data_IF_294393114697
#
_entry.id   IF_294393114697
#
_cell.length_a   1.000
_cell.length_b   1.000
_cell.length_c   1.000
_cell.angle_alpha   90.00
_cell.angle_beta   90.00
_cell.angle_gamma   90.00
#
_symmetry.space_group_name_H-M   'P 1'
#
loop_
_entity.id
_entity.type
_entity.pdbx_description
1 polymer ?
#
# COMPACT_ATOMS: atom_id res chain seq x y z
N UNK A 1 -4.60 14.09 43.60
CA UNK A 1 -3.81 14.80 42.99
C UNK A 1 -4.00 16.33 42.90
N UNK A 2 -2.84 17.21 42.13
CA UNK A 2 -2.39 18.22 42.57
C UNK A 2 -3.70 18.69 41.36
N UNK A 3 -3.91 20.63 41.49
CA UNK A 3 -4.35 21.09 40.58
C UNK A 3 -3.70 21.45 39.18
N UNK A 4 -4.03 21.37 38.68
CA UNK A 4 -2.86 21.58 37.06
C UNK A 4 -3.44 23.02 36.72
N UNK A 5 -2.22 23.79 37.04
CA UNK A 5 -2.03 25.30 36.83
C UNK A 5 -1.42 25.38 35.45
N UNK A 6 -1.16 24.82 34.51
CA UNK A 6 -0.48 25.35 33.16
C UNK A 6 -1.05 23.82 32.02
N UNK A 7 -1.77 24.04 31.24
CA UNK A 7 -2.18 23.48 30.37
C UNK A 7 -0.57 22.85 29.03
N UNK A 8 -0.47 21.72 29.34
CA UNK A 8 1.07 20.95 28.64
C UNK A 8 0.86 21.53 27.00
N UNK A 9 2.21 22.35 26.57
CA UNK A 9 1.81 22.34 25.22
C UNK A 9 2.97 21.80 24.48
N UNK A 10 2.27 19.96 24.31
CA UNK A 10 3.19 19.22 23.53
C UNK A 10 2.33 18.61 22.18
N UNK A 11 2.90 18.61 21.35
CA UNK A 11 2.55 17.70 19.94
C UNK A 11 2.15 16.22 20.53
N UNK A 12 2.25 15.55 21.32
CA UNK A 12 1.18 13.94 21.81
C UNK A 12 1.32 14.51 22.97
N UNK A 13 0.58 13.40 23.44
CA UNK A 13 -0.09 13.57 24.95
C UNK A 13 0.03 11.88 25.11
N UNK A 14 1.06 11.05 24.20
CA UNK A 14 0.92 9.91 24.86
C UNK A 14 2.77 9.60 25.03
N UNK A 15 2.60 8.39 26.09
CA UNK A 15 4.40 7.99 26.42
C UNK A 15 4.30 6.30 25.88
N UNK A 16 5.05 5.91 25.17
CA UNK A 16 6.56 6.51 25.21
C UNK A 16 6.45 7.41 23.71
N UNK A 17 7.23 8.69 23.05
CA UNK A 17 7.45 9.53 22.34
C UNK A 17 8.53 9.68 22.59
N UNK A 18 9.19 10.00 20.81
CA UNK A 18 10.16 10.98 20.75
C UNK A 18 10.18 12.25 20.30
N UNK A 19 9.28 13.17 19.67
CA UNK A 19 8.75 14.06 19.07
C UNK A 19 8.40 15.31 19.68
N UNK A 20 8.68 15.01 21.25
CA UNK A 20 8.63 16.12 21.98
C UNK A 20 9.37 16.00 23.35
N UNK A 21 10.30 16.93 23.89
CA UNK A 21 10.57 17.01 25.63
C UNK A 21 9.60 16.94 26.71
N UNK A 22 8.95 18.65 26.15
CA UNK A 22 7.59 18.34 27.02
C UNK A 22 6.60 17.51 26.73
N UNK A 23 6.79 16.28 27.79
CA UNK A 23 5.78 15.60 26.95
C UNK A 23 4.94 14.80 28.78
N UNK A 24 4.10 13.89 28.39
CA UNK A 24 3.73 13.16 29.41
C UNK A 24 4.42 12.22 29.79
N UNK A 25 4.64 11.92 30.98
CA UNK A 25 5.93 10.82 31.65
C UNK A 25 5.14 10.32 32.45
N UNK A 26 5.57 8.78 32.69
CA UNK A 26 5.15 7.75 33.59
C UNK A 26 5.87 8.38 35.11
N UNK A 27 5.86 8.89 35.91
CA UNK A 27 6.76 9.16 37.41
C UNK A 27 6.83 7.50 38.61
N UNK A 28 8.06 7.13 38.24
CA UNK A 28 7.90 6.03 38.66
C UNK A 28 8.30 6.53 40.52
N UNK A 29 7.99 7.34 41.13
CA UNK A 29 8.22 7.71 42.39
C UNK A 29 6.95 8.82 43.19
N UNK A 30 6.44 9.20 42.00
CA UNK A 30 4.86 10.22 42.27
C UNK A 30 3.79 9.60 41.10
N UNK A 31 3.78 8.81 40.65
CA UNK A 31 2.72 8.71 39.47
C UNK A 31 1.68 7.29 40.11
N UNK A 32 1.12 6.40 38.72
CA UNK A 32 0.82 5.37 39.33
C UNK A 32 1.64 4.47 38.82
N UNK A 33 2.06 3.67 39.58
CA UNK A 33 3.22 2.44 38.92
C UNK A 33 1.85 1.06 38.91
N UNK A 34 2.55 0.72 38.45
CA UNK A 34 1.84 -1.37 38.15
C UNK A 34 2.21 -1.96 39.69
N UNK A 35 1.52 -2.33 40.43
CA UNK A 35 1.59 -2.59 41.53
C UNK A 35 1.66 -4.34 41.74
N UNK A 36 2.63 -5.19 42.30
CA UNK A 36 2.60 -6.33 42.56
C UNK A 36 1.42 -6.58 43.71
N UNK A 37 0.74 -7.33 43.44
CA UNK A 37 -0.33 -7.76 44.72
C UNK A 37 -0.20 -9.36 44.51
N UNK A 38 0.28 -9.78 45.79
CA UNK A 38 0.65 -11.30 46.23
C UNK A 38 -0.48 -12.13 46.48
N UNK A 39 -0.73 -12.72 45.26
CA UNK A 39 -1.80 -13.77 45.91
C UNK A 39 -1.38 -14.85 46.58
N UNK A 40 -2.11 -16.21 46.94
CA UNK A 40 -1.75 -17.31 47.64
C UNK A 40 -0.68 -18.64 47.12
N UNK A 41 -1.04 -18.35 45.95
CA UNK A 41 -0.46 -18.98 44.65
C UNK A 41 0.86 -18.31 43.67
N UNK A 42 1.14 -17.31 44.54
CA UNK A 42 1.97 -16.30 43.32
C UNK A 42 1.76 -14.79 43.37
N UNK A 43 2.41 -14.15 42.32
CA UNK A 43 2.22 -12.44 42.44
C UNK A 43 1.22 -12.26 40.85
N UNK A 44 0.33 -11.25 40.99
CA UNK A 44 -0.18 -10.67 40.20
C UNK A 44 0.75 -9.75 39.40
N UNK A 45 0.92 -10.17 38.22
CA UNK A 45 2.14 -9.02 37.28
C UNK A 45 1.72 -8.97 35.95
N UNK A 46 2.01 -8.10 35.71
CA UNK A 46 2.00 -7.90 34.30
C UNK A 46 3.37 -7.79 33.54
N UNK A 47 3.37 -9.48 33.10
CA UNK A 47 4.67 -9.75 32.17
C UNK A 47 4.88 -10.03 31.10
N UNK A 48 5.32 -9.62 30.03
CA UNK A 48 5.27 -9.93 28.33
C UNK A 48 5.72 -11.27 28.67
N UNK A 49 5.38 -11.95 27.84
CA UNK A 49 6.16 -13.45 27.14
C UNK A 49 7.74 -13.06 26.64
N UNK A 50 8.57 -14.02 26.81
CA UNK A 50 9.49 -13.70 26.52
C UNK A 50 9.46 -13.58 24.57
N UNK A 51 8.90 -14.34 24.28
CA UNK A 51 8.62 -14.54 22.62
C UNK A 51 8.51 -13.67 22.34
N UNK A 52 8.00 -12.56 22.70
CA UNK A 52 7.64 -11.20 22.13
C UNK A 52 8.82 -10.59 22.02
N UNK A 53 10.18 -10.41 22.53
CA UNK A 53 11.18 -10.38 22.18
C UNK A 53 11.74 -10.32 20.37
N UNK A 54 11.27 -11.16 20.06
CA UNK A 54 11.51 -11.96 18.78
C UNK A 54 10.46 -10.99 17.63
N UNK A 55 10.84 -9.60 17.45
CA UNK A 55 10.22 -8.76 16.47
C UNK A 55 10.39 -8.58 15.33
N UNK A 56 11.54 -9.75 14.65
CA UNK A 56 11.74 -9.28 13.61
C UNK A 56 12.00 -10.77 12.67
N UNK A 57 11.94 -12.10 13.04
CA UNK A 57 11.34 -13.24 12.59
C UNK A 57 10.32 -13.53 11.61
N UNK A 58 9.42 -12.99 12.09
CA UNK A 58 8.29 -13.02 11.62
C UNK A 58 7.48 -12.12 9.93
N UNK A 59 8.40 -10.76 10.50
CA UNK A 59 8.31 -9.70 9.45
C UNK A 59 9.37 -10.43 8.02
N UNK A 60 10.36 -11.37 8.60
CA UNK A 60 11.30 -11.16 7.92
C UNK A 60 10.66 -12.29 7.02
N UNK A 61 10.41 -13.31 7.36
CA UNK A 61 9.70 -14.67 6.47
C UNK A 61 8.50 -14.32 5.47
N UNK A 62 7.16 -13.11 6.40
CA UNK A 62 6.60 -12.63 5.57
C UNK A 62 6.99 -11.91 4.25
N UNK A 63 8.04 -11.02 4.01
CA UNK A 63 8.68 -10.18 3.66
C UNK A 63 9.52 -11.24 2.05
N UNK A 64 9.93 -12.25 3.00
CA UNK A 64 10.63 -13.42 1.69
C UNK A 64 9.79 -14.20 0.91
N UNK A 65 8.58 -14.22 1.52
CA UNK A 65 7.26 -15.31 1.29
C UNK A 65 6.81 -14.14 0.09
N UNK A 66 6.80 -12.93 0.08
CA UNK A 66 6.45 -12.19 -1.04
C UNK A 66 6.86 -12.42 -2.47
N UNK A 67 6.28 -12.12 -3.24
CA UNK A 67 6.67 -11.98 -4.86
C UNK A 67 7.45 -10.90 -4.80
N UNK A 68 8.35 -10.54 -5.98
CA UNK A 68 9.16 -9.47 -6.45
C UNK A 68 7.91 -8.38 -6.60
N UNK A 69 6.92 -8.48 -7.08
CA UNK A 69 5.77 -7.20 -7.20
C UNK A 69 5.01 -7.33 -5.99
N UNK A 70 5.33 -7.85 -4.57
CA UNK A 70 4.60 -7.33 -3.48
C UNK A 70 5.55 -6.66 -2.61
N UNK A 71 6.95 -7.50 -2.28
CA UNK A 71 8.07 -6.89 -2.42
C UNK A 71 8.38 -5.21 -2.78
N UNK A 72 8.24 -5.45 -3.84
CA UNK A 72 8.16 -3.87 -4.68
C UNK A 72 6.99 -2.87 -3.85
N UNK A 73 5.78 -3.07 -3.75
CA UNK A 73 4.59 -2.86 -3.16
C UNK A 73 4.95 -2.25 -1.75
N UNK A 74 5.31 -3.27 -0.84
CA UNK A 74 5.85 -2.97 0.27
C UNK A 74 6.65 -1.70 0.40
N UNK A 75 7.86 -1.63 -0.10
CA UNK A 75 8.95 -0.87 -0.14
C UNK A 75 8.43 0.60 -0.80
N UNK A 76 7.91 0.68 -1.81
CA UNK A 76 6.49 1.78 -2.19
C UNK A 76 5.91 2.39 -1.05
N UNK A 77 5.10 1.35 -0.22
CA UNK A 77 4.05 1.84 0.92
C UNK A 77 4.99 2.27 2.22
N UNK A 78 6.25 1.59 2.68
CA UNK A 78 7.42 2.18 3.26
C UNK A 78 7.53 3.88 2.74
N UNK A 79 8.00 4.19 1.56
CA UNK A 79 8.38 5.58 1.24
C UNK A 79 7.50 6.32 1.59
N UNK A 80 6.04 5.80 0.70
CA UNK A 80 4.99 7.02 0.82
C UNK A 80 4.85 7.40 2.09
N UNK A 81 4.49 6.49 3.34
CA UNK A 81 4.23 6.80 4.47
C UNK A 81 5.34 7.44 5.27
N UNK A 82 6.49 7.20 5.31
CA UNK A 82 7.53 8.22 5.80
C UNK A 82 7.91 9.21 4.79
N UNK A 83 8.04 9.39 3.31
CA UNK A 83 7.87 10.55 3.05
C UNK A 83 7.23 11.96 4.00
N UNK A 84 6.06 11.38 4.39
CA UNK A 84 4.73 12.51 5.76
C UNK A 84 5.73 12.45 6.56
N UNK A 85 6.65 12.35 7.12
CA UNK A 85 7.21 12.75 8.44
C UNK A 85 8.27 13.38 8.24
N UNK A 86 8.34 13.96 9.11
CA UNK A 86 8.93 15.50 9.48
C UNK A 86 10.18 15.26 9.86
N UNK A 87 10.16 14.54 10.61
CA UNK A 87 11.53 14.48 12.11
C UNK A 87 12.34 13.08 11.38
N UNK A 88 13.29 13.69 10.79
CA UNK A 88 14.51 12.49 10.44
C UNK A 88 14.45 11.91 11.33
N UNK A 89 14.88 11.52 12.27
CA UNK A 89 15.59 10.65 13.58
C UNK A 89 14.45 9.35 13.78
N UNK A 90 12.91 9.40 13.06
CA UNK A 90 12.05 8.81 13.19
C UNK A 90 12.45 7.80 11.98
N UNK A 91 12.64 8.62 10.67
CA UNK A 91 12.80 8.00 8.99
C UNK A 91 14.08 6.61 9.72
N UNK A 92 14.95 7.75 10.03
CA UNK A 92 16.51 6.36 10.63
C UNK A 92 15.80 5.66 11.52
N UNK A 93 15.10 5.50 12.65
CA UNK A 93 14.91 4.49 13.32
C UNK A 93 14.35 3.57 12.62
N UNK A 94 13.40 3.81 12.12
CA UNK A 94 12.64 3.04 10.99
C UNK A 94 13.21 2.34 10.09
N UNK A 95 14.19 2.82 9.30
CA UNK A 95 15.26 2.04 8.46
C UNK A 95 16.14 1.33 9.12
N UNK A 96 16.52 1.70 10.28
CA UNK A 96 17.78 0.33 11.14
C UNK A 96 16.64 -0.70 11.62
N UNK A 97 15.24 -0.30 11.43
CA UNK A 97 14.69 -2.47 11.74
C UNK A 97 14.71 -2.56 10.62
N UNK A 98 14.31 -2.25 9.56
CA UNK A 98 13.63 -2.81 8.37
C UNK A 98 14.91 -3.56 8.16
N UNK A 99 16.44 -3.23 8.24
CA UNK A 99 17.47 -4.04 8.00
C UNK A 99 17.17 -5.17 8.56
N UNK A 100 16.86 -5.64 9.92
CA UNK A 100 16.82 -6.46 10.54
C UNK A 100 15.56 -7.42 10.01
N UNK A 101 14.97 -6.67 9.48
CA UNK A 101 13.94 -7.78 8.09
C UNK A 101 14.44 -8.22 7.04
N UNK A 102 14.60 -7.37 5.99
CA UNK A 102 15.32 -7.26 5.17
C UNK A 102 16.28 -6.23 4.24
N UNK A 103 17.31 -6.57 4.27
CA UNK A 103 18.27 -5.18 4.03
C UNK A 103 18.28 -4.65 2.53
N UNK A 104 17.39 -5.52 1.64
CA UNK A 104 17.41 -5.12 0.35
C UNK A 104 16.18 -4.14 0.44
N UNK A 105 15.14 -4.38 1.06
CA UNK A 105 14.25 -3.42 1.63
C UNK A 105 14.23 -2.43 1.82
N UNK A 106 15.25 -2.37 3.38
CA UNK A 106 15.38 -1.31 3.49
C UNK A 106 16.41 -0.30 2.53
N UNK A 107 16.90 -0.95 2.24
CA UNK A 107 18.26 -0.41 0.77
C UNK A 107 16.98 0.54 -0.25
N UNK A 108 16.06 -0.28 -0.46
CA UNK A 108 15.00 0.06 -1.27
C UNK A 108 14.06 1.85 -0.84
N UNK A 109 13.76 1.49 0.66
CA UNK A 109 13.36 2.57 0.89
C UNK A 109 13.96 3.64 1.20
N UNK A 110 15.21 3.46 1.78
CA UNK A 110 15.99 4.20 2.37
C UNK A 110 16.88 5.37 0.79
N UNK A 111 16.66 4.76 -0.45
CA UNK A 111 16.96 5.30 -1.58
C UNK A 111 15.92 5.80 -2.37
N UNK A 112 14.64 5.43 -1.74
CA UNK A 112 13.33 6.17 -1.96
C UNK A 112 12.98 7.37 -1.22
N UNK A 113 13.82 7.78 -0.14
CA UNK A 113 13.77 8.65 1.07
C UNK A 113 14.63 9.69 0.59
N UNK A 114 15.88 9.44 -0.05
CA UNK A 114 17.25 10.15 -0.76
C UNK A 114 17.73 10.03 0.88
N UNK A 115 17.81 8.67 1.44
CA UNK A 115 18.52 9.02 2.56
C UNK A 115 19.60 7.58 2.86
N UNK A 116 20.77 8.02 3.16
CA UNK A 116 21.66 6.98 3.75
C UNK A 116 21.20 5.71 4.69
N UNK A 117 21.42 4.46 4.55
CA UNK A 117 21.32 3.23 5.03
C UNK A 117 22.04 3.35 6.61
N UNK A 118 21.30 3.66 7.84
CA UNK A 118 21.37 3.49 8.96
C UNK A 118 22.48 2.37 9.47
N UNK A 119 22.61 2.16 10.34
CA UNK A 119 23.31 0.69 11.39
C UNK A 119 22.07 0.35 11.39
N UNK A 120 22.16 -1.29 11.82
CA UNK A 120 20.80 -2.02 12.21
C UNK A 120 20.98 -1.84 13.97
N UNK A 121 19.07 -1.44 13.53
CA UNK A 121 19.04 -2.04 15.64
C UNK A 121 19.37 -3.17 16.16
N UNK A 122 19.91 -3.04 17.27
CA UNK A 122 20.29 -4.18 17.98
C UNK A 122 18.72 -5.16 18.62
N UNK A 123 18.74 -6.34 17.98
CA UNK A 123 17.61 -6.99 18.51
C UNK A 123 17.69 -7.64 19.77
N UNK A 124 16.30 -7.57 19.88
CA UNK A 124 15.91 -8.21 21.64
C UNK A 124 16.44 -9.53 21.67
N UNK A 125 15.96 -10.24 21.07
CA UNK A 125 16.41 -11.60 20.34
C UNK A 125 16.93 -12.01 18.93
N UNK A 126 17.62 -13.21 18.86
CA UNK A 126 18.12 -13.13 17.60
C UNK A 126 17.00 -13.58 16.79
N UNK A 127 17.62 -12.91 15.37
CA UNK A 127 16.82 -13.25 14.35
C UNK A 127 16.64 -14.52 13.82
N UNK A 128 15.69 -15.07 13.75
CA UNK A 128 15.78 -16.38 12.89
C UNK A 128 15.36 -16.26 11.50
N UNK A 129 15.68 -17.24 10.58
CA UNK A 129 15.52 -17.18 8.97
C UNK A 129 14.36 -18.51 8.72
N UNK A 130 13.35 -18.36 9.19
CA UNK A 130 12.17 -19.21 8.63
C UNK A 130 11.92 -19.43 7.29
N UNK A 131 11.44 -20.64 6.41
CA UNK A 131 11.05 -20.89 5.44
C UNK A 131 10.20 -20.15 4.89
N UNK A 132 10.28 -19.87 3.66
CA UNK A 132 9.05 -19.13 3.40
C UNK A 132 7.87 -19.34 2.94
N UNK A 133 6.95 -18.81 2.81
CA UNK A 133 5.27 -19.64 3.21
C UNK A 133 4.74 -19.09 1.52
N UNK A 134 4.61 -19.87 0.99
CA UNK A 134 4.01 -19.86 -0.45
C UNK A 134 2.24 -19.18 -0.07
N UNK A 135 1.77 -19.65 0.77
CA UNK A 135 0.28 -18.80 0.82
C UNK A 135 0.01 -17.70 1.69
N UNK A 136 1.13 -17.15 1.73
CA UNK A 136 0.81 -15.85 2.25
C UNK A 136 0.98 -14.53 0.96
N UNK A 137 1.49 -15.04 -0.71
CA UNK A 137 1.35 -14.16 -1.91
C UNK A 137 -0.15 -13.99 -1.88
N UNK A 138 -0.64 -13.03 -2.42
CA UNK A 138 -1.70 -12.40 -2.80
C UNK A 138 -1.61 -12.77 -4.31
N UNK A 139 -0.70 -12.01 -4.89
CA UNK A 139 -0.46 -11.91 -6.63
C UNK A 139 -0.64 -13.78 -7.28
N UNK A 140 -1.67 -14.18 -7.82
CA UNK A 140 -1.42 -15.73 -8.54
C UNK A 140 -2.43 -16.20 -7.57
N UNK A 141 -3.16 -15.92 -6.79
CA UNK A 141 -3.88 -16.89 -6.03
C UNK A 141 -5.73 -16.24 -6.26
N UNK A 142 -5.85 -15.17 -6.64
CA UNK A 142 -6.98 -14.75 -7.40
C UNK A 142 -7.27 -15.42 -8.55
N UNK A 143 -8.99 -16.50 -8.66
CA UNK A 143 -9.22 -16.92 -9.38
C UNK A 143 -9.10 -16.23 -11.13
N UNK A 144 -8.72 -17.20 -12.03
CA UNK A 144 -8.07 -16.60 -13.35
C UNK A 144 -9.58 -16.61 -14.16
N UNK A 145 -10.09 -15.45 -14.17
CA UNK A 145 -11.79 -15.70 -14.75
C UNK A 145 -12.07 -14.14 -14.61
N UNK A 146 -12.65 -14.00 -16.01
CA UNK A 146 -13.02 -12.69 -15.57
C UNK A 146 -14.52 -12.79 -15.01
N UNK A 147 -15.20 -13.53 -14.24
CA UNK A 147 -16.92 -13.44 -14.27
C UNK A 147 -17.11 -12.18 -13.22
N UNK A 148 -18.06 -11.85 -13.73
CA UNK A 148 -18.18 -10.44 -12.74
C UNK A 148 -17.00 -9.28 -12.39
N UNK A 149 -16.24 -8.93 -13.85
CA UNK A 149 -15.14 -8.26 -14.08
C UNK A 149 -16.05 -7.30 -15.40
N UNK A 150 -15.50 -6.00 -14.88
CA UNK A 150 -16.11 -4.90 -16.35
C UNK A 150 -14.63 -4.38 -16.59
N UNK A 151 -14.67 -4.59 -17.71
CA UNK A 151 -13.94 -3.85 -18.70
C UNK A 151 -14.06 -3.06 -19.60
N UNK A 152 -13.46 -2.03 -19.48
CA UNK A 152 -13.61 -0.44 -20.42
C UNK A 152 -12.94 -0.90 -21.44
N UNK A 153 -13.55 -0.79 -22.97
CA UNK A 153 -13.01 -0.60 -24.31
C UNK A 153 -13.23 1.00 -24.42
N UNK A 154 -11.32 1.24 -24.19
CA UNK A 154 -11.61 2.60 -25.10
C UNK A 154 -11.15 2.67 -26.57
N UNK A 155 -12.58 3.26 -26.78
CA UNK A 155 -12.37 3.69 -28.93
C UNK A 155 -11.97 4.96 -28.79
N UNK A 156 -12.50 4.99 -29.97
CA UNK A 156 -11.86 6.50 -30.65
C UNK A 156 -12.38 6.91 -31.98
N UNK A 157 -12.66 7.84 -33.06
CA UNK A 157 -12.69 7.94 -33.94
C UNK A 157 -11.60 6.93 -35.28
N UNK A 158 -12.01 6.32 -36.00
CA UNK A 158 -11.37 5.16 -36.87
C UNK A 158 -10.29 3.72 -36.10
N UNK A 159 -10.95 4.05 -34.78
CA UNK A 159 -10.64 2.60 -34.20
C UNK A 159 -11.08 1.60 -34.50
N UNK A 160 -10.57 0.10 -35.08
CA UNK A 160 -10.14 -1.20 -35.43
C UNK A 160 -11.36 -2.01 -35.06
N UNK A 161 -12.42 -1.38 -36.26
CA UNK A 161 -13.79 -2.84 -35.75
C UNK A 161 -13.88 -4.05 -35.38
N UNK A 162 -12.99 -5.03 -35.80
CA UNK A 162 -13.05 -6.10 -35.85
C UNK A 162 -12.24 -6.54 -34.27
N UNK A 163 -10.93 -5.66 -34.14
CA UNK A 163 -10.27 -5.99 -32.79
C UNK A 163 -11.23 -5.47 -31.59
N UNK A 164 -12.29 -4.22 -31.57
CA UNK A 164 -12.75 -4.03 -30.81
C UNK A 164 -14.24 -5.09 -30.66
N UNK A 165 -14.80 -5.94 -31.54
CA UNK A 165 -15.59 -7.02 -31.66
C UNK A 165 -15.19 -7.99 -31.12
N UNK A 166 -13.70 -8.46 -31.06
CA UNK A 166 -12.96 -9.51 -30.62
C UNK A 166 -12.59 -9.24 -29.24
N UNK A 167 -12.59 -8.35 -28.88
CA UNK A 167 -11.99 -8.22 -27.41
C UNK A 167 -13.38 -8.23 -26.52
N UNK A 168 -14.21 -7.68 -26.98
CA UNK A 168 -16.08 -8.05 -26.75
C UNK A 168 -16.42 -9.16 -26.53
N UNK A 169 -16.21 -9.62 -27.58
CA UNK A 169 -16.83 -11.42 -28.32
C UNK A 169 -15.40 -12.37 -26.59
N UNK A 170 -14.71 -12.02 -26.74
CA UNK A 170 -13.67 -12.91 -25.96
C UNK A 170 -14.05 -12.75 -24.24
N UNK A 171 -14.05 -11.24 -23.66
CA UNK A 171 -14.57 -10.73 -22.58
C UNK A 171 -16.08 -11.75 -22.29
N UNK A 172 -16.74 -10.96 -22.98
CA UNK A 172 -18.21 -11.71 -22.68
C UNK A 172 -18.16 -13.68 -22.57
N UNK A 173 -17.53 -13.85 -23.70
CA UNK A 173 -17.18 -15.76 -23.36
C UNK A 173 -16.62 -15.98 -22.17
N UNK A 174 -15.78 -15.51 -20.96
CA UNK A 174 -15.13 -15.50 -20.33
C UNK A 174 -16.12 -15.14 -18.83
N UNK A 175 -17.29 -14.64 -19.25
CA UNK A 175 -18.41 -14.26 -18.09
C UNK A 175 -17.84 -12.76 -17.54
N UNK A 176 -17.14 -12.02 -18.28
CA UNK A 176 -17.12 -10.49 -18.19
C UNK A 176 -18.17 -9.69 -18.45
N UNK A 177 -17.76 -8.28 -18.20
CA UNK A 177 -18.70 -7.45 -18.38
C UNK A 177 -18.04 -6.13 -19.37
N UNK A 178 -18.54 -5.17 -20.26
CA UNK A 178 -17.42 -4.35 -21.41
C UNK A 178 -18.61 -3.29 -21.38
N UNK A 179 -17.45 -2.74 -21.18
CA UNK A 179 -18.37 -1.20 -21.46
C UNK A 179 -17.66 -0.14 -22.75
N UNK A 180 -17.78 0.22 -23.41
CA UNK A 180 -17.48 0.83 -24.40
C UNK A 180 -17.36 2.40 -24.04
N UNK A 181 -15.77 2.92 -24.14
CA UNK A 181 -15.80 4.30 -23.43
C UNK A 181 -15.39 5.16 -24.74
N UNK A 182 -15.43 6.14 -24.63
CA UNK A 182 -14.89 7.21 -26.25
C UNK A 182 -15.39 8.64 -25.61
N UNK A 183 -14.20 9.87 -26.46
CA UNK A 183 -14.10 10.67 -26.16
C UNK A 183 -15.64 11.49 -26.17
N UNK A 184 -16.71 11.08 -27.17
CA UNK A 184 -17.99 11.21 -27.45
C UNK A 184 -19.15 10.53 -27.26
N UNK A 185 -20.04 10.29 -27.00
CA UNK A 185 -21.36 9.43 -27.55
C UNK A 185 -21.09 8.66 -28.54
N UNK A 186 -21.15 9.22 -29.90
CA UNK A 186 -21.03 8.36 -30.67
C UNK A 186 -19.77 8.02 -31.45
N UNK A 187 -18.95 7.58 -32.17
CA UNK A 187 -17.85 7.20 -32.29
C UNK A 187 -17.85 6.01 -33.91
N UNK A 188 -17.27 6.85 -34.80
CA UNK A 188 -17.32 6.23 -36.19
C UNK A 188 -15.65 5.24 -36.09
N UNK A 189 -16.07 4.39 -36.14
CA UNK A 189 -14.85 3.42 -36.73
C UNK A 189 -14.67 3.41 -38.19
N UNK A 190 -12.78 1.95 -38.11
CA UNK A 190 -12.39 2.06 -39.36
C UNK A 190 -13.29 1.97 -40.69
N UNK A 191 -14.47 1.28 -40.49
CA UNK A 191 -15.11 0.25 -41.89
C UNK A 191 -16.84 1.21 -41.87
N UNK A 192 -16.58 2.69 -41.39
CA UNK A 192 -17.69 3.43 -41.30
C UNK A 192 -18.57 2.90 -40.33
N UNK A 193 -18.66 1.98 -39.79
CA UNK A 193 -19.65 1.64 -38.65
C UNK A 193 -19.35 2.57 -37.43
N UNK A 194 -21.12 2.79 -36.86
CA UNK A 194 -21.09 4.07 -35.88
C UNK A 194 -21.19 3.26 -34.36
N UNK A 195 -21.06 3.33 -33.52
CA UNK A 195 -21.30 2.62 -31.91
C UNK A 195 -21.62 3.94 -31.22
N UNK A 196 -22.33 3.54 -30.25
CA UNK A 196 -22.53 4.29 -29.04
C UNK A 196 -21.76 3.61 -27.89
N UNK A 197 -20.93 5.17 -27.20
CA UNK A 197 -20.22 4.80 -26.88
C UNK A 197 -21.06 4.58 -24.96
N UNK A 198 -21.34 3.24 -24.41
CA UNK A 198 -21.54 3.67 -23.04
C UNK A 198 -21.17 4.66 -22.53
N UNK A 199 -19.97 5.09 -22.36
CA UNK A 199 -19.57 6.32 -21.27
C UNK A 199 -18.83 6.83 -21.78
N UNK A 200 -18.53 8.27 -21.44
CA UNK A 200 -17.99 9.15 -21.95
C UNK A 200 -16.50 9.32 -21.35
N UNK A 201 -15.05 9.12 -21.75
CA UNK A 201 -13.80 9.49 -21.09
C UNK A 201 -13.96 10.55 -20.08
N UNK A 202 -14.43 11.34 -19.74
CA UNK A 202 -14.65 12.66 -19.34
C UNK A 202 -15.42 11.88 -17.64
N UNK A 203 -16.44 11.14 -17.83
CA UNK A 203 -17.44 11.07 -16.84
C UNK A 203 -16.61 9.60 -16.51
N UNK A 204 -15.84 8.77 -17.13
CA UNK A 204 -15.59 7.26 -17.05
C UNK A 204 -14.14 7.14 -16.26
N UNK A 205 -13.42 7.35 -15.31
CA UNK A 205 -12.50 7.48 -14.56
C UNK A 205 -11.79 5.85 -15.01
N UNK A 206 -10.52 5.58 -15.24
CA UNK A 206 -10.20 4.31 -14.93
C UNK A 206 -10.38 3.24 -14.00
N UNK A 207 -10.75 3.60 -12.77
CA UNK A 207 -10.78 3.00 -11.35
C UNK A 207 -12.20 2.67 -11.40
N UNK A 208 -13.00 2.75 -12.20
CA UNK A 208 -14.39 1.97 -12.28
C UNK A 208 -14.54 0.57 -13.16
N UNK A 209 -13.47 0.47 -13.53
CA UNK A 209 -12.96 -0.89 -14.20
C UNK A 209 -11.89 -1.47 -13.83
N UNK A 210 -12.24 -3.21 -13.98
CA UNK A 210 -11.01 -3.84 -13.63
C UNK A 210 -9.39 -3.98 -14.40
N UNK A 211 -10.13 -3.69 -15.79
CA UNK A 211 -8.84 -3.66 -16.44
C UNK A 211 -9.69 -2.63 -18.12
N UNK A 212 -8.75 -1.65 -18.36
CA UNK A 212 -8.94 -1.17 -19.46
C UNK A 212 -8.45 -1.78 -20.88
N UNK A 213 -8.97 -1.78 -21.68
CA UNK A 213 -8.34 -1.95 -23.26
C UNK A 213 -8.09 -0.76 -24.33
N UNK A 214 -7.09 -0.52 -24.89
CA UNK A 214 -7.01 0.77 -25.49
C UNK A 214 -7.28 -0.15 -27.08
N UNK A 215 -7.99 0.66 -27.90
CA UNK A 215 -7.77 0.64 -29.36
C UNK A 215 -8.48 1.61 -30.07
N UNK A 216 -7.67 2.42 -29.77
CA UNK A 216 -7.03 4.07 -31.07
C UNK A 216 -6.22 3.90 -31.52
N UNK A 217 -6.63 5.01 -32.66
CA UNK A 217 -5.19 5.40 -33.33
C UNK A 217 -4.15 5.85 -32.95
N UNK A 218 -2.75 6.09 -33.31
CA UNK A 218 -1.76 6.85 -32.54
C UNK A 218 -1.84 8.67 -32.76
N UNK A 219 -2.64 8.24 -33.81
CA UNK A 219 -3.30 10.26 -33.76
C UNK A 219 -4.10 10.66 -32.62
N UNK A 220 -4.96 9.53 -32.50
CA UNK A 220 -6.29 9.71 -31.42
C UNK A 220 -5.65 9.56 -30.21
N UNK A 221 -4.89 8.95 -30.07
CA UNK A 221 -4.11 8.39 -28.50
C UNK A 221 -3.50 9.98 -28.28
N UNK A 222 -2.76 10.88 -29.25
CA UNK A 222 -1.91 11.86 -28.79
C UNK A 222 -2.72 13.01 -28.42
N UNK A 223 -4.26 13.34 -29.53
CA UNK A 223 -5.09 13.84 -28.61
C UNK A 223 -5.82 14.05 -28.01
N UNK A 224 -6.02 12.80 -27.40
CA UNK A 224 -6.34 12.22 -25.54
C UNK A 224 -5.43 13.12 -24.71
N UNK A 225 -4.51 12.27 -24.75
CA UNK A 225 -3.20 12.51 -23.96
C UNK A 225 -3.22 14.30 -23.74
N UNK A 226 -3.83 14.94 -24.95
CA UNK A 226 -3.27 16.66 -24.64
C UNK A 226 -5.21 17.50 -24.33
N UNK A 227 -5.94 16.84 -24.09
CA UNK A 227 -7.11 16.97 -23.20
C UNK A 227 -7.33 16.71 -21.97
N UNK A 228 -7.43 18.10 -21.32
CA UNK A 228 -7.04 17.99 -20.12
C UNK A 228 -8.47 17.43 -19.07
N UNK A 229 -9.61 16.90 -19.94
CA UNK A 229 -10.76 16.36 -19.44
C UNK A 229 -10.13 15.03 -19.29
N UNK A 230 -9.08 14.32 -20.15
CA UNK A 230 -8.74 13.03 -19.71
C UNK A 230 -7.61 12.63 -19.04
N UNK A 231 -7.13 13.52 -18.08
CA UNK A 231 -6.27 13.41 -16.83
C UNK A 231 -6.84 13.99 -15.54
#
# INVERSE_FOLDING_TARGET
>A
GHMQMQVPKTRVLYEPQSLDLDRPRESPQKGFNSFHEKLDDGVKGRIRAESFADHYSQPRMFYRSQTPAEQAHIASAYAFELGKVDAPHVRTRVLSRLINIDEDLANRVANALGMELPEAAEPAAPVQDMDTSKPLQTIGRTPKSLKGRLVGILVAEGSNHEQVKKFEDAINAQGGMVKCVAPSKEVKLDDDTRIQADERVAGAPSVFFDAVVSIIMPDQAKKLAEDSSTL
#
